data_IF_752673780061
#
_entry.id   IF_752673780061
#
_cell.length_a   1.000
_cell.length_b   1.000
_cell.length_c   1.000
_cell.angle_alpha   90.00
_cell.angle_beta   90.00
_cell.angle_gamma   90.00
#
_symmetry.space_group_name_H-M   'P 1'
#
loop_
_entity.id
_entity.type
_entity.pdbx_description
1 polymer ?
#
# COMPACT_ATOMS: atom_id res chain seq x y z
N UNK A 1 -7.15 20.55 2.00
CA UNK A 1 -5.74 20.76 1.49
C UNK A 1 -4.75 20.20 2.07
N UNK A 2 -4.45 18.99 1.58
CA UNK A 2 -3.01 18.41 2.03
C UNK A 2 -2.37 19.19 2.69
N UNK A 3 -2.19 19.49 4.09
CA UNK A 3 -0.57 19.91 4.17
C UNK A 3 0.86 19.45 3.34
N UNK A 4 1.63 20.26 3.00
CA UNK A 4 2.84 19.96 2.15
C UNK A 4 3.36 19.09 2.99
N UNK A 5 3.64 19.08 4.51
CA UNK A 5 4.05 17.95 4.98
C UNK A 5 3.53 16.35 5.05
N UNK A 6 2.21 16.07 4.91
CA UNK A 6 1.53 15.04 4.15
C UNK A 6 1.77 14.79 2.89
N UNK A 7 2.48 15.46 2.10
CA UNK A 7 2.24 15.23 1.03
C UNK A 7 3.77 14.75 0.78
N UNK A 8 4.85 15.02 1.50
CA UNK A 8 5.93 14.94 1.75
C UNK A 8 6.47 13.36 2.63
N UNK A 9 5.29 13.48 3.20
CA UNK A 9 5.43 11.84 3.94
C UNK A 9 4.78 10.85 3.40
N UNK A 10 3.60 11.25 2.23
CA UNK A 10 3.13 10.10 1.50
C UNK A 10 4.13 9.77 0.25
N UNK A 11 4.43 10.72 -0.08
CA UNK A 11 6.20 10.47 -1.37
C UNK A 11 7.22 9.84 -0.28
N UNK A 12 7.50 9.55 0.81
CA UNK A 12 8.54 9.49 1.38
C UNK A 12 8.14 7.57 1.71
N UNK A 13 6.50 6.82 2.24
CA UNK A 13 5.99 6.60 2.40
C UNK A 13 6.11 5.37 1.01
N UNK A 14 5.46 6.03 0.20
CA UNK A 14 5.60 5.39 -1.28
C UNK A 14 7.05 5.18 -2.20
N UNK A 15 8.13 6.08 -1.44
CA UNK A 15 9.08 5.75 -1.93
C UNK A 15 10.06 4.27 -0.97
N UNK A 16 9.97 4.66 0.32
CA UNK A 16 10.46 3.37 1.15
C UNK A 16 9.52 2.00 0.75
N UNK A 17 8.67 2.37 0.56
CA UNK A 17 7.25 1.07 0.01
C UNK A 17 8.17 0.50 -1.25
N UNK A 18 8.11 0.94 -2.44
CA UNK A 18 8.87 0.61 -3.85
C UNK A 18 10.17 0.16 -3.59
N UNK A 19 10.95 1.51 -2.35
CA UNK A 19 12.73 0.75 -2.15
C UNK A 19 12.89 -0.81 -1.67
N UNK A 20 11.68 -0.87 -0.29
CA UNK A 20 12.26 -2.11 0.33
C UNK A 20 11.31 -3.29 -0.61
N UNK A 21 10.44 -2.88 -1.43
CA UNK A 21 9.62 -3.86 -2.20
C UNK A 21 10.51 -4.09 -3.12
N UNK A 22 11.98 -4.07 -3.20
CA UNK A 22 12.60 -4.07 -4.45
C UNK A 22 13.91 -4.54 -3.66
N UNK A 23 13.99 -4.19 -2.48
CA UNK A 23 15.82 -4.72 -1.77
C UNK A 23 15.41 -5.35 -0.52
N UNK A 24 14.69 -5.22 -0.03
CA UNK A 24 14.26 -6.26 1.52
C UNK A 24 13.09 -7.77 0.70
N UNK A 25 13.76 -8.65 1.43
CA UNK A 25 12.93 -10.30 1.36
C UNK A 25 11.69 -10.26 1.99
N UNK A 26 11.68 -9.51 3.19
CA UNK A 26 10.51 -9.54 3.97
C UNK A 26 9.72 -8.88 3.74
N UNK A 27 9.92 -7.48 2.62
CA UNK A 27 8.71 -6.90 2.29
C UNK A 27 8.30 -7.80 0.83
N UNK A 28 9.35 -8.27 0.22
CA UNK A 28 9.12 -8.98 -1.08
C UNK A 28 7.70 -10.23 -0.63
N UNK A 29 8.36 -10.53 0.74
CA UNK A 29 7.18 -12.03 0.97
C UNK A 29 5.79 -11.73 1.31
N UNK A 30 5.82 -10.28 2.24
CA UNK A 30 4.95 -10.11 2.35
C UNK A 30 3.93 -9.48 0.82
N UNK A 31 4.33 -9.13 0.11
CA UNK A 31 3.66 -8.77 -0.92
C UNK A 31 3.76 -9.82 -1.83
N UNK A 32 4.24 -10.58 -2.19
CA UNK A 32 3.68 -11.88 -2.52
C UNK A 32 2.76 -12.83 -2.06
N UNK A 33 2.65 -12.94 -0.83
CA UNK A 33 1.77 -13.64 0.30
C UNK A 33 0.35 -12.69 -0.06
N UNK A 34 -0.14 -11.66 -0.06
CA UNK A 34 -0.82 -11.00 -0.27
C UNK A 34 -1.51 -11.12 -1.48
N UNK A 35 -0.65 -11.43 -3.12
CA UNK A 35 -1.06 -11.47 -4.00
C UNK A 35 -1.23 -12.98 -4.62
N UNK A 36 -0.71 -13.90 -3.70
CA UNK A 36 -0.99 -15.01 -3.56
C UNK A 36 -2.42 -15.66 -2.80
N UNK A 37 -3.33 -14.84 -1.97
CA UNK A 37 -3.87 -14.94 -1.10
C UNK A 37 -4.86 -14.31 -2.15
N UNK A 38 -4.72 -13.64 -3.20
CA UNK A 38 -5.97 -12.67 -4.49
C UNK A 38 -5.82 -13.48 -4.94
N UNK A 39 -4.99 -14.87 -5.32
CA UNK A 39 -5.78 -15.59 -6.74
C UNK A 39 -4.50 -14.76 -8.08
N UNK A 40 -3.48 -14.18 -7.38
CA UNK A 40 -2.67 -13.26 -8.88
C UNK A 40 -2.35 -12.20 -8.76
N UNK A 41 -2.37 -11.48 -9.62
CA UNK A 41 -1.84 -9.97 -9.94
C UNK A 41 -3.25 -9.51 -9.02
N UNK A 42 -1.84 -8.33 -8.19
CA UNK A 42 -2.55 -7.74 -7.16
C UNK A 42 -2.52 -5.99 -7.72
N UNK A 43 -3.15 -4.88 -7.62
CA UNK A 43 -2.69 -3.71 -7.08
C UNK A 43 -2.17 -3.27 -5.33
N UNK A 44 -1.05 -2.84 -5.41
CA UNK A 44 -0.27 -2.56 -4.23
C UNK A 44 -0.16 -1.06 -3.98
N UNK A 45 -1.09 -1.02 -2.44
CA UNK A 45 -1.51 0.58 -2.61
C UNK A 45 -0.79 1.13 -1.50
N UNK A 46 0.48 2.05 -1.16
CA UNK A 46 0.51 2.69 0.22
C UNK A 46 -0.10 3.28 0.60
N UNK A 47 -0.73 3.04 2.21
CA UNK A 47 -1.74 4.37 2.51
C UNK A 47 -0.89 4.88 3.58
N UNK A 48 -0.67 6.20 3.84
CA UNK A 48 -0.31 7.25 4.88
C UNK A 48 -1.30 6.96 6.04
N UNK A 49 -0.63 7.33 7.58
CA UNK A 49 -0.85 7.51 8.81
C UNK A 49 -2.58 7.98 9.08
N UNK A 50 -2.27 9.00 8.13
CA UNK A 50 -3.47 10.34 8.07
C UNK A 50 -4.62 10.04 7.10
N UNK A 51 -4.16 9.19 5.99
CA UNK A 51 -5.16 8.76 5.19
C UNK A 51 -5.87 7.64 5.81
N UNK A 52 -7.29 7.96 5.08
CA UNK A 52 -8.59 7.20 5.85
C UNK A 52 -8.35 5.65 4.71
N UNK A 53 -8.47 4.43 5.10
CA UNK A 53 -8.38 3.12 4.40
C UNK A 53 -9.35 3.24 3.30
N UNK A 54 -10.79 3.91 3.91
CA UNK A 54 -11.90 3.48 2.87
C UNK A 54 -11.97 4.22 1.67
N UNK A 55 -11.13 5.75 1.83
CA UNK A 55 -11.37 6.63 1.02
C UNK A 55 -10.32 6.27 -0.14
N UNK A 56 -8.85 5.80 0.14
CA UNK A 56 -8.04 5.23 -0.64
C UNK A 56 -8.48 3.84 -0.91
N UNK A 57 -9.06 2.69 -0.41
CA UNK A 57 -9.77 1.41 -1.44
C UNK A 57 -10.91 2.14 -2.08
N UNK A 58 -11.84 3.28 -2.08
CA UNK A 58 -12.82 3.66 -2.83
C UNK A 58 -11.87 4.49 -4.12
N UNK A 59 -11.14 4.88 -4.03
CA UNK A 59 -9.90 5.47 -5.28
C UNK A 59 -9.46 4.81 -5.81
N UNK A 60 -9.14 4.10 -5.32
CA UNK A 60 -8.30 2.43 -5.58
C UNK A 60 -9.40 1.61 -6.50
N UNK A 61 -10.46 0.89 -5.92
CA UNK A 61 -11.00 0.30 -6.80
C UNK A 61 -11.71 0.79 -8.08
N UNK A 62 -11.53 2.35 -7.98
CA UNK A 62 -11.97 2.45 -9.18
C UNK A 62 -11.25 2.65 -10.53
N UNK A 63 -10.18 2.71 -9.88
CA UNK A 63 -8.74 2.52 -11.04
C UNK A 63 -8.31 1.22 -11.28
N UNK A 64 -8.62 0.06 -9.92
CA UNK A 64 -8.21 -1.33 -10.38
C UNK A 64 -9.14 -2.26 -10.88
N UNK A 65 -10.18 -1.48 -11.79
CA UNK A 65 -11.07 -2.22 -12.57
C UNK A 65 -11.76 -3.73 -11.89
N UNK A 66 -11.78 -3.68 -10.56
CA UNK A 66 -12.53 -4.95 -9.98
C UNK A 66 -11.28 -5.89 -9.56
N UNK A 67 -10.29 -5.83 -9.94
CA UNK A 67 -9.00 -6.50 -9.57
C UNK A 67 -8.25 -6.18 -7.98
N UNK A 68 -8.45 -7.21 -6.80
CA UNK A 68 -7.93 -7.56 -6.11
C UNK A 68 -6.61 -6.32 -5.78
N UNK A 69 -7.10 -5.57 -4.14
CA UNK A 69 -6.38 -4.47 -3.95
C UNK A 69 -5.46 -4.84 -2.89
N UNK A 70 -4.38 -4.55 -2.38
CA UNK A 70 -3.69 -5.50 -1.17
C UNK A 70 -3.10 -3.74 -0.64
N UNK A 71 -3.87 -3.29 0.52
CA UNK A 71 -3.47 -2.32 0.96
C UNK A 71 -2.29 -2.03 2.07
N UNK A 72 -1.21 -1.19 2.15
CA UNK A 72 -0.15 -1.84 2.41
C UNK A 72 -0.27 -0.22 3.51
N UNK A 73 -0.18 -0.54 5.25
CA UNK A 73 -0.17 0.32 5.83
C UNK A 73 1.25 0.42 6.44
N UNK A 74 1.93 1.69 6.84
CA UNK A 74 3.42 1.59 7.25
C UNK A 74 2.84 2.75 8.54
N UNK A 75 3.24 1.86 9.91
CA UNK A 75 2.48 2.55 11.14
C UNK A 75 3.56 2.37 11.86
N UNK A 76 4.29 3.35 12.74
CA UNK A 76 5.65 3.31 13.52
C UNK A 76 7.06 2.21 13.02
N UNK A 77 7.15 2.05 11.70
CA UNK A 77 7.38 1.63 11.12
C UNK A 77 7.73 0.12 10.91
N UNK A 78 6.67 -0.25 11.22
CA UNK A 78 5.79 -1.64 10.85
C UNK A 78 4.67 -1.69 9.93
N UNK A 79 4.69 -3.00 8.92
CA UNK A 79 4.18 -3.11 7.83
C UNK A 79 2.93 -4.06 7.80
N UNK A 80 1.25 -3.46 7.71
CA UNK A 80 0.56 -4.45 7.93
C UNK A 80 -0.23 -4.50 6.29
N UNK A 81 -0.51 -5.43 5.40
CA UNK A 81 -0.75 -5.57 4.23
C UNK A 81 -2.27 -6.22 4.85
N UNK A 82 -3.19 -5.55 3.68
CA UNK A 82 -4.62 -6.74 4.37
C UNK A 82 -4.78 -6.58 2.61
N UNK A 83 -5.68 -7.75 2.36
CA UNK A 83 -6.28 -8.24 1.18
C UNK A 83 -7.80 -7.35 1.17
N UNK A 84 -8.17 -6.50 0.00
CA UNK A 84 -9.62 -5.74 -0.11
C UNK A 84 -10.25 -6.30 -1.30
#
# INVERSE_FOLDING_TARGET
>A
MASVEVMKERARIAGRFNLAARRNPDHRALVALAAQKAGGECHVIPVAPDEDEVDVLRRVRKVAGGSPVIIVTEADGELCARLR
#
